data_IF_450970085135
#
_entry.id   IF_450970085135
#
_cell.length_a   1.000
_cell.length_b   1.000
_cell.length_c   1.000
_cell.angle_alpha   90.00
_cell.angle_beta   90.00
_cell.angle_gamma   90.00
#
_symmetry.space_group_name_H-M   'P 1'
#
loop_
_entity.id
_entity.type
_entity.pdbx_description
1 polymer ?
#
# COMPACT_ATOMS: atom_id res chain seq x y z
N UNK A 1 -10.82 7.43 -16.98
CA UNK A 1 -9.59 7.26 -17.13
C UNK A 1 -9.28 5.62 -16.91
N UNK A 2 -9.88 5.48 -15.49
CA UNK A 2 -9.53 4.25 -15.21
C UNK A 2 -10.33 3.24 -15.97
N UNK A 3 -11.57 3.16 -16.83
CA UNK A 3 -12.32 2.38 -17.69
C UNK A 3 -11.84 1.61 -18.90
N UNK A 4 -10.64 2.61 -18.87
CA UNK A 4 -9.76 2.28 -20.08
C UNK A 4 -8.17 2.14 -20.04
N UNK A 5 -7.66 2.54 -18.99
CA UNK A 5 -6.23 2.27 -18.96
C UNK A 5 -5.99 1.58 -17.37
N UNK A 6 -6.66 2.05 -17.08
CA UNK A 6 -6.87 0.60 -15.27
C UNK A 6 -5.96 1.79 -14.59
N UNK A 7 -6.02 2.88 -14.82
CA UNK A 7 -5.11 4.09 -13.87
C UNK A 7 -6.13 4.61 -13.64
N UNK A 8 -6.33 5.19 -12.33
CA UNK A 8 -7.30 6.10 -11.46
C UNK A 8 -6.69 7.28 -11.85
N UNK A 9 -7.71 8.44 -11.97
CA UNK A 9 -7.25 9.77 -11.83
C UNK A 9 -6.97 10.76 -10.19
N UNK A 10 -5.80 11.46 -10.08
CA UNK A 10 -5.30 11.84 -9.11
C UNK A 10 -6.30 12.62 -8.49
N UNK A 11 -7.76 13.03 -8.64
CA UNK A 11 -8.77 12.95 -7.41
C UNK A 11 -9.21 11.95 -7.20
N UNK A 12 -9.70 10.78 -8.05
CA UNK A 12 -9.90 9.07 -7.45
C UNK A 12 -9.06 8.59 -6.65
N UNK A 13 -7.68 9.59 -6.75
CA UNK A 13 -6.93 8.65 -5.60
C UNK A 13 -6.91 9.65 -4.38
N UNK A 14 -6.85 10.40 -4.37
CA UNK A 14 -6.80 11.75 -3.22
C UNK A 14 -8.14 11.81 -2.49
N UNK A 15 -9.22 10.94 -3.26
CA UNK A 15 -10.80 10.62 -2.62
C UNK A 15 -10.48 9.52 -1.30
N UNK A 16 -8.89 8.98 -1.91
CA UNK A 16 -9.15 7.77 -0.81
C UNK A 16 -8.35 7.89 0.51
N UNK A 17 -7.37 9.15 -0.05
CA UNK A 17 -6.88 9.59 1.76
C UNK A 17 -7.46 10.49 2.32
N UNK A 18 -7.73 10.19 3.94
CA UNK A 18 -7.67 11.09 4.95
C UNK A 18 -6.64 12.20 5.37
N UNK A 19 -7.17 13.27 5.62
CA UNK A 19 -6.46 14.51 5.37
C UNK A 19 -5.29 13.95 6.60
N UNK A 20 -4.19 15.03 5.74
CA UNK A 20 -2.90 14.56 6.27
C UNK A 20 -2.55 14.53 7.69
N UNK A 21 -3.42 15.11 8.70
CA UNK A 21 -2.89 15.23 9.98
C UNK A 21 -4.05 14.04 10.49
N UNK A 22 -4.43 13.04 10.19
CA UNK A 22 -5.03 11.82 10.45
C UNK A 22 -3.61 10.81 10.08
N UNK A 23 -2.95 11.08 9.20
CA UNK A 23 -1.85 10.34 8.94
C UNK A 23 -0.69 10.09 9.49
N UNK A 24 -0.81 11.35 10.72
CA UNK A 24 0.15 10.77 11.60
C UNK A 24 0.35 9.32 12.42
N UNK A 25 -0.86 9.13 12.29
CA UNK A 25 -0.79 7.00 13.02
C UNK A 25 -1.25 6.65 11.56
N UNK A 26 -1.27 4.95 11.72
CA UNK A 26 -1.36 4.57 10.59
C UNK A 26 -2.85 4.32 10.14
N UNK A 27 -3.23 4.88 8.52
CA UNK A 27 -4.65 4.33 8.43
C UNK A 27 -4.82 3.33 6.78
N UNK A 28 -6.01 2.49 6.64
CA UNK A 28 -5.82 2.08 6.00
C UNK A 28 -6.18 3.04 4.88
N UNK A 29 -6.32 2.89 3.25
CA UNK A 29 -6.17 3.32 2.06
C UNK A 29 -7.01 2.54 1.60
N UNK A 30 -8.23 2.66 0.82
CA UNK A 30 -9.02 1.80 0.44
C UNK A 30 -9.18 1.90 -1.09
N UNK A 31 -8.73 1.69 -2.23
CA UNK A 31 -8.35 2.01 -3.46
C UNK A 31 -9.78 1.39 -4.41
N UNK A 32 -10.79 1.48 -3.77
CA UNK A 32 -11.68 0.90 -4.76
C UNK A 32 -12.38 1.56 -5.25
N UNK A 33 -12.64 1.64 -6.69
CA UNK A 33 -13.13 2.96 -7.36
C UNK A 33 -14.53 2.47 -8.07
N UNK A 34 -14.50 1.27 -8.64
CA UNK A 34 -15.88 0.52 -8.90
C UNK A 34 -17.20 -0.22 -7.85
N UNK A 35 -18.04 0.09 -8.12
CA UNK A 35 -19.43 -0.82 -7.24
C UNK A 35 -19.24 -2.33 -7.07
N UNK A 36 -18.36 -2.79 -6.42
CA UNK A 36 -18.22 -4.43 -7.29
C UNK A 36 -18.99 -5.12 -5.33
N UNK A 37 -19.68 -6.17 -5.85
CA UNK A 37 -20.11 -6.95 -4.11
C UNK A 37 -19.25 -7.87 -3.97
N UNK A 38 -18.68 -7.23 -3.13
CA UNK A 38 -17.26 -7.32 -1.83
C UNK A 38 -17.36 -6.91 -0.57
N UNK A 39 -17.20 -7.54 0.48
CA UNK A 39 -16.76 -7.71 2.06
C UNK A 39 -15.46 -7.63 2.78
N UNK A 40 -14.58 -8.52 2.17
CA UNK A 40 -13.83 -8.92 3.32
C UNK A 40 -13.29 -8.04 3.96
N UNK A 41 -12.98 -7.15 3.42
CA UNK A 41 -12.21 -5.64 4.54
C UNK A 41 -13.41 -5.19 5.60
N UNK A 42 -14.55 -5.15 5.43
CA UNK A 42 -15.42 -5.19 6.18
C UNK A 42 -15.49 -6.35 7.27
N UNK A 43 -15.95 -7.39 6.64
CA UNK A 43 -15.60 -8.49 7.88
C UNK A 43 -14.37 -8.63 8.54
N UNK A 44 -12.86 -8.49 7.79
CA UNK A 44 -12.10 -8.82 8.53
C UNK A 44 -11.69 -7.67 9.41
N UNK A 45 -11.71 -6.73 9.74
CA UNK A 45 -11.83 -5.29 10.65
C UNK A 45 -12.23 -5.62 11.97
N UNK A 46 -11.13 -5.93 12.97
CA UNK A 46 -11.73 -6.14 14.45
C UNK A 46 -12.57 -4.95 15.25
N UNK A 47 -12.18 -3.60 14.31
CA UNK A 47 -12.16 -2.48 14.67
C UNK A 47 -13.63 -1.69 14.29
N UNK A 48 -14.62 -2.71 13.45
CA UNK A 48 -15.24 -1.58 12.69
C UNK A 48 -15.26 -0.65 11.78
N UNK A 49 -13.66 -0.30 11.46
CA UNK A 49 -13.21 0.87 10.86
C UNK A 49 -13.49 1.21 9.30
N UNK A 50 -14.22 0.08 9.06
CA UNK A 50 -14.86 -0.25 7.22
C UNK A 50 -16.03 -0.87 7.40
N UNK A 51 -16.94 0.40 6.21
CA UNK A 51 -18.62 0.40 6.03
C UNK A 51 -19.10 -0.04 4.71
N UNK A 52 -19.45 -0.87 4.28
CA UNK A 52 -20.01 -0.97 3.03
C UNK A 52 -21.70 -0.62 2.92
N UNK A 53 -21.92 -0.41 4.09
CA UNK A 53 -23.67 -0.58 4.09
C UNK A 53 -24.35 -2.11 3.83
N UNK A 54 -26.03 -1.76 3.38
CA UNK A 54 -26.38 -3.15 3.59
C UNK A 54 -26.45 -3.28 1.87
N UNK A 55 -25.70 -2.33 0.62
CA UNK A 55 -25.85 -2.91 -0.74
C UNK A 55 -24.50 -3.15 -0.42
N UNK A 56 -24.05 -4.61 -0.96
CA UNK A 56 -22.87 -4.58 -0.80
C UNK A 56 -22.15 -4.56 -2.00
N UNK A 57 -22.61 -3.74 -3.36
CA UNK A 57 -21.88 -3.10 -4.37
C UNK A 57 -21.26 -1.67 -4.07
N UNK A 58 -21.65 -1.44 -3.05
CA UNK A 58 -21.54 -0.03 -2.33
C UNK A 58 -19.65 -0.02 -1.89
N UNK A 59 -18.74 1.07 -2.39
CA UNK A 59 -17.38 1.01 -2.29
C UNK A 59 -17.43 1.24 -0.78
N UNK A 60 -16.37 0.65 0.01
CA UNK A 60 -15.71 0.84 1.07
C UNK A 60 -15.32 2.16 1.64
N UNK A 61 -16.25 2.47 2.84
CA UNK A 61 -15.46 3.64 3.25
C UNK A 61 -14.94 3.56 4.52
N UNK A 62 -13.94 4.15 4.86
CA UNK A 62 -12.71 4.50 6.15
C UNK A 62 -14.03 5.33 7.25
N UNK A 63 -13.62 4.27 8.61
CA UNK A 63 -14.09 5.31 9.78
C UNK A 63 -12.80 5.41 10.27
N UNK A 64 -12.59 6.62 9.72
CA UNK A 64 -10.87 7.51 9.72
C UNK A 64 -10.28 7.19 11.68
N UNK A 65 -11.31 7.79 12.82
CA UNK A 65 -10.89 7.12 13.94
C UNK A 65 -10.82 5.87 14.31
N UNK A 66 -11.81 5.25 13.92
CA UNK A 66 -11.82 3.31 14.48
C UNK A 66 -10.48 3.20 13.50
N UNK A 67 -9.70 3.30 12.51
CA UNK A 67 -9.02 2.60 11.94
C UNK A 67 -7.33 3.07 12.65
N UNK A 68 -7.52 1.35 13.33
CA UNK A 68 -5.43 1.69 13.87
C UNK A 68 -4.77 1.08 13.02
N UNK A 69 -4.63 1.01 11.52
CA UNK A 69 -3.71 0.84 10.36
C UNK A 69 -3.26 -0.87 11.01
N UNK A 70 -4.13 -1.73 11.42
CA UNK A 70 -2.97 -2.79 11.96
C UNK A 70 -3.01 -3.92 10.50
N UNK A 71 -3.54 -3.57 9.46
CA UNK A 71 -3.42 -4.53 8.09
C UNK A 71 -4.04 -5.26 7.83
N UNK A 72 -4.80 -6.52 8.71
CA UNK A 72 -5.46 -7.34 8.59
C UNK A 72 -6.62 -7.08 6.82
N UNK A 73 -6.81 -5.99 7.24
CA UNK A 73 -7.84 -5.81 5.32
C UNK A 73 -6.86 -5.75 4.76
N UNK A 74 -5.98 -5.42 4.20
CA UNK A 74 -4.86 -5.45 3.62
C UNK A 74 -4.55 -7.33 2.36
N UNK A 75 -4.28 -7.74 3.66
CA UNK A 75 -4.23 -9.47 3.58
C UNK A 75 -5.36 -10.30 3.29
N UNK A 76 -6.48 -9.61 3.55
CA UNK A 76 -8.11 -10.38 3.51
C UNK A 76 -8.93 -9.80 1.82
N UNK A 77 -7.74 -8.84 1.37
CA UNK A 77 -8.54 -7.94 0.32
C UNK A 77 -8.31 -8.95 -1.20
N UNK A 78 -9.54 -9.39 -1.83
CA UNK A 78 -8.96 -10.33 -2.84
C UNK A 78 -8.46 -9.55 -4.05
N UNK A 79 -8.40 -7.94 -3.91
CA UNK A 79 -8.38 -7.25 -4.88
C UNK A 79 -7.03 -6.70 -5.05
N UNK A 80 -6.40 -7.24 -3.44
CA UNK A 80 -4.63 -6.68 -3.12
C UNK A 80 -5.21 -4.50 -3.20
N UNK A 81 -6.37 -4.64 -3.36
CA UNK A 81 -6.41 -2.54 -3.51
C UNK A 81 -6.28 -1.96 -2.40
N UNK A 82 -5.75 -2.55 -0.85
CA UNK A 82 -5.59 -1.89 0.08
C UNK A 82 -4.55 -1.79 0.47
N UNK A 83 -4.12 -0.84 1.10
CA UNK A 83 -2.73 -0.44 1.84
C UNK A 83 -2.67 0.05 2.78
N UNK A 84 -2.20 0.11 4.27
CA UNK A 84 -1.48 0.82 4.98
C UNK A 84 -0.57 2.54 4.83
N UNK A 85 -1.09 3.80 4.77
CA UNK A 85 -0.10 4.37 4.86
C UNK A 85 -0.12 5.31 6.14
N UNK A 86 1.46 5.85 6.27
CA UNK A 86 1.02 6.60 7.46
C UNK A 86 2.78 7.85 7.17
N UNK A 87 2.58 8.90 7.69
CA UNK A 87 3.49 9.82 7.67
C UNK A 87 4.48 9.93 9.12
N UNK A 88 5.46 9.81 8.52
CA UNK A 88 6.73 9.25 9.73
C UNK A 88 7.85 10.68 9.38
N UNK A 89 7.61 11.88 10.22
CA UNK A 89 8.49 12.71 9.46
C UNK A 89 8.67 12.82 8.52
N UNK A 90 9.90 12.58 7.66
CA UNK A 90 10.03 12.97 6.48
C UNK A 90 10.15 12.12 5.37
N UNK A 91 9.42 10.74 5.20
CA UNK A 91 8.61 9.56 4.76
C UNK A 91 7.49 9.32 4.70
N UNK A 92 6.78 8.73 4.07
CA UNK A 92 5.74 7.99 4.06
C UNK A 92 6.10 6.88 4.43
N UNK A 93 5.52 5.82 5.12
CA UNK A 93 5.62 4.48 5.66
C UNK A 93 4.21 3.78 5.37
N UNK A 94 4.62 2.78 4.57
CA UNK A 94 3.45 1.95 4.01
C UNK A 94 3.38 0.31 4.23
N UNK A 95 2.23 0.17 4.89
CA UNK A 95 2.09 -1.68 4.41
C UNK A 95 1.57 -1.72 3.37
N UNK A 96 1.91 -2.60 2.41
CA UNK A 96 1.27 -3.40 1.05
C UNK A 96 1.05 -4.79 1.60
N UNK A 97 0.00 -5.14 0.36
CA UNK A 97 0.39 -6.67 -0.05
C UNK A 97 1.10 -7.05 -1.15
N UNK A 98 1.64 -8.57 -0.95
CA UNK A 98 2.78 -8.75 -1.70
C UNK A 98 3.05 -10.56 -2.13
N UNK A 99 2.69 -10.57 -3.04
CA UNK A 99 2.60 -12.34 -3.72
C UNK A 99 3.49 -12.44 -5.00
N UNK A 100 4.06 -11.75 -5.28
CA UNK A 100 5.65 -12.32 -5.72
C UNK A 100 6.77 -12.91 -5.25
N UNK A 101 7.49 -13.51 -6.12
CA UNK A 101 8.99 -13.95 -6.27
C UNK A 101 9.85 -12.74 -6.77
N UNK A 102 10.95 -12.37 -6.24
CA UNK A 102 10.94 -12.81 -5.09
C UNK A 102 10.83 -12.29 -4.05
N UNK A 103 10.51 -13.00 -2.49
CA UNK A 103 10.44 -12.61 -1.47
C UNK A 103 11.13 -11.29 -0.91
N UNK A 104 10.72 -10.07 -0.69
CA UNK A 104 11.80 -8.51 0.08
C UNK A 104 12.16 -8.84 1.35
N UNK A 105 13.13 -8.64 1.25
CA UNK A 105 14.24 -8.71 3.32
C UNK A 105 13.94 -7.12 3.59
N UNK A 106 14.14 -7.26 4.61
CA UNK A 106 14.05 -6.15 5.80
C UNK A 106 15.64 -5.43 5.22
N UNK A 107 15.39 -4.19 5.39
CA UNK A 107 16.69 -3.68 5.05
C UNK A 107 17.43 -3.64 3.43
N UNK A 108 16.55 -4.05 2.81
CA UNK A 108 16.74 -3.93 1.33
C UNK A 108 16.23 -3.01 0.64
N UNK A 109 16.59 -2.46 -0.64
CA UNK A 109 16.16 -1.36 -1.05
C UNK A 109 15.69 -1.57 -2.59
N UNK A 110 13.90 -1.44 -2.52
CA UNK A 110 13.59 -1.94 -4.14
C UNK A 110 13.00 -0.78 -5.11
N UNK A 111 12.52 -0.92 -6.11
CA UNK A 111 12.17 0.24 -6.93
C UNK A 111 10.87 0.68 -6.45
N UNK A 112 10.21 1.55 -5.70
CA UNK A 112 8.75 2.38 -5.13
C UNK A 112 8.38 2.42 -6.89
N UNK A 113 6.81 1.87 -7.23
CA UNK A 113 6.50 1.96 -7.91
C UNK A 113 4.65 2.83 -7.98
N UNK A 114 4.59 3.92 -9.22
CA UNK A 114 3.18 4.64 -9.18
C UNK A 114 2.26 2.79 -9.87
N UNK A 115 0.99 3.59 -10.37
CA UNK A 115 -0.39 3.16 -10.68
C UNK A 115 -0.09 2.60 -11.95
N UNK A 116 0.47 3.58 -12.81
CA UNK A 116 0.85 3.16 -14.22
C UNK A 116 2.48 2.30 -14.32
N UNK A 117 2.86 2.09 -13.10
CA UNK A 117 3.97 0.51 -13.29
C UNK A 117 5.44 1.38 -13.16
N UNK A 118 5.16 2.69 -13.77
CA UNK A 118 6.41 3.58 -13.37
C UNK A 118 7.36 3.77 -12.07
N UNK A 119 8.91 3.62 -11.88
CA UNK A 119 9.56 3.93 -10.91
C UNK A 119 9.42 5.49 -10.49
N UNK A 120 9.65 5.59 -9.22
CA UNK A 120 9.26 6.80 -9.03
C UNK A 120 10.26 7.15 -7.76
N UNK A 121 10.70 6.17 -7.02
CA UNK A 121 11.75 6.16 -5.87
C UNK A 121 12.60 5.00 -6.00
N UNK A 122 12.98 5.19 -4.62
CA UNK A 122 13.63 3.69 -3.76
C UNK A 122 12.68 4.05 -2.74
N UNK A 123 11.99 2.67 -2.46
CA UNK A 123 11.40 2.08 -1.34
C UNK A 123 12.49 1.31 -0.67
N UNK A 124 12.53 1.53 0.72
CA UNK A 124 13.09 1.06 1.51
C UNK A 124 12.48 -0.28 2.72
N UNK A 125 12.77 -1.75 2.15
CA UNK A 125 12.08 -2.86 3.20
C UNK A 125 12.14 -2.87 4.67
N UNK A 126 11.14 -1.92 5.53
CA UNK A 126 11.04 -2.24 6.93
C UNK A 126 10.78 -3.38 7.86
N UNK A 127 9.89 -4.63 7.31
CA UNK A 127 9.71 -5.29 7.05
C UNK A 127 8.65 -6.15 6.40
N UNK A 128 8.57 -7.46 7.21
CA UNK A 128 8.25 -8.31 5.45
C UNK A 128 7.18 -9.72 6.88
N UNK A 129 5.65 -9.72 6.94
CA UNK A 129 4.93 -10.33 7.81
C UNK A 129 4.52 -11.48 6.67
N UNK A 130 4.67 -12.63 6.86
CA UNK A 130 4.19 -13.95 6.43
C UNK A 130 3.16 -14.64 7.22
N UNK A 131 1.93 -14.64 7.77
CA UNK A 131 1.39 -15.46 8.75
C UNK A 131 0.84 -16.62 7.94
N UNK A 132 0.29 -17.93 8.38
CA UNK A 132 0.02 -18.88 8.06
C UNK A 132 -1.29 -18.68 8.01
N UNK A 133 -2.20 -17.47 8.60
CA UNK A 133 -4.27 -17.24 8.19
C UNK A 133 -3.91 -16.27 7.18
N UNK A 134 -3.18 -16.00 6.60
CA UNK A 134 -3.26 -15.03 5.36
C UNK A 134 -2.88 -16.08 4.48
N UNK A 135 -3.68 -15.85 3.06
CA UNK A 135 -3.91 -16.45 2.22
C UNK A 135 -2.83 -16.01 1.32
N UNK A 136 -2.07 -16.61 1.75
CA UNK A 136 -0.51 -16.74 0.34
C UNK A 136 -0.04 -15.38 0.68
N UNK A 137 -0.83 -13.73 0.91
CA UNK A 137 -0.21 -12.85 1.03
C UNK A 137 0.88 -11.91 1.84
N UNK A 138 1.53 -12.07 1.42
CA UNK A 138 2.55 -11.17 2.20
C UNK A 138 2.41 -9.79 2.90
N UNK A 139 2.61 -9.08 4.01
CA UNK A 139 2.64 -8.19 4.04
C UNK A 139 3.54 -7.07 4.35
N UNK A 140 3.99 -6.39 3.45
CA UNK A 140 5.13 -6.26 3.47
C UNK A 140 5.49 -4.64 3.87
N UNK A 141 5.88 -3.93 5.13
CA UNK A 141 6.07 -2.95 5.25
C UNK A 141 7.49 -2.24 4.85
N UNK A 142 7.54 -0.73 4.16
CA UNK A 142 8.20 -0.26 3.34
C UNK A 142 8.18 1.11 3.61
N UNK A 143 9.23 2.37 3.29
CA UNK A 143 9.28 3.68 3.46
C UNK A 143 9.43 4.33 1.77
N UNK A 144 9.40 5.34 1.53
CA UNK A 144 9.48 6.07 0.76
C UNK A 144 9.28 7.36 0.72
N UNK A 145 10.34 8.57 0.38
CA UNK A 145 10.13 9.89 0.44
C UNK A 145 8.61 10.70 0.59
N UNK A 146 8.63 11.28 1.23
CA UNK A 146 7.19 11.89 1.47
C UNK A 146 5.98 12.31 0.42
N UNK A 147 7.34 13.27 -0.53
CA UNK A 147 5.93 13.81 -1.87
C UNK A 147 5.59 12.82 -2.78
N UNK A 148 6.07 11.25 -2.68
CA UNK A 148 5.65 10.17 -3.54
C UNK A 148 4.32 9.52 -2.03
N UNK A 149 3.22 10.34 -1.55
CA UNK A 149 2.72 9.90 -0.67
C UNK A 149 1.23 9.10 -0.97
N UNK A 150 1.34 10.11 -2.29
CA UNK A 150 -0.36 10.06 -3.16
C UNK A 150 -0.08 9.11 -4.38
N UNK A 151 1.07 9.07 -4.81
CA UNK A 151 1.85 8.31 -5.87
C UNK A 151 2.07 7.17 -6.04
N UNK A 152 3.15 6.55 -5.20
CA UNK A 152 3.50 5.04 -4.70
C UNK A 152 2.10 4.40 -4.72
N UNK A 153 2.29 3.08 -4.93
CA UNK A 153 1.15 2.10 -4.59
C UNK A 153 2.01 0.49 -4.24
N UNK A 154 3.13 0.36 -4.62
CA UNK A 154 4.02 -1.09 -4.87
C UNK A 154 5.22 -1.05 -4.79
N UNK A 155 5.99 -2.14 -4.54
CA UNK A 155 7.42 -2.41 -5.16
C UNK A 155 7.74 -3.34 -6.00
N UNK A 156 8.41 -2.63 -6.71
CA UNK A 156 9.21 -4.13 -7.76
C UNK A 156 10.74 -4.71 -7.49
N UNK A 157 11.14 -5.41 -8.28
CA UNK A 157 12.73 -5.81 -7.59
C UNK A 157 13.19 -5.00 -8.67
N UNK A 158 14.30 -4.99 -7.88
CA UNK A 158 15.51 -3.82 -8.64
C UNK A 158 16.39 -4.79 -9.37
N UNK A 159 16.33 -4.50 -10.35
CA UNK A 159 17.09 -5.13 -11.94
C UNK A 159 18.49 -4.57 -11.46
N UNK A 160 19.48 -5.09 -11.93
CA UNK A 160 20.73 -4.83 -11.36
C UNK A 160 21.00 -4.14 -12.74
N UNK A 161 20.68 -3.84 -13.78
CA UNK A 161 20.49 -3.37 -15.19
C UNK A 161 20.44 -1.59 -14.93
N UNK A 162 19.77 -0.95 -13.88
CA UNK A 162 19.94 0.48 -13.65
C UNK A 162 20.91 0.66 -12.40
N UNK A 163 21.84 1.34 -13.65
CA UNK A 163 22.82 2.38 -13.22
C UNK A 163 22.63 2.95 -11.68
N UNK A 164 23.24 2.76 -10.41
CA UNK A 164 22.88 3.39 -9.34
C UNK A 164 23.72 4.67 -9.79
N UNK A 165 22.14 6.16 -9.74
CA UNK A 165 22.92 7.57 -9.52
C UNK A 165 23.58 7.48 -7.85
N UNK A 166 25.01 7.84 -8.39
CA UNK A 166 26.26 8.00 -7.66
C UNK A 166 26.13 8.05 -6.07
N UNK A 167 25.04 8.40 -5.64
CA UNK A 167 25.27 9.17 -4.11
C UNK A 167 24.79 8.21 -2.77
N UNK A 168 24.52 6.79 -3.43
CA UNK A 168 24.48 5.88 -2.03
C UNK A 168 24.89 4.15 -2.62
N UNK A 169 26.54 4.30 -2.25
CA UNK A 169 27.18 2.82 -2.29
C UNK A 169 27.08 2.52 -0.83
N UNK A 170 25.96 1.64 -0.88
CA UNK A 170 26.30 0.60 0.35
C UNK A 170 27.27 -0.41 -0.26
N UNK A 171 28.30 -0.88 0.07
CA UNK A 171 29.57 -1.58 -0.41
C UNK A 171 28.55 -3.13 0.48
N UNK A 172 28.20 -3.74 -0.30
CA UNK A 172 27.94 -5.12 0.41
C UNK A 172 29.50 -5.93 -0.06
N UNK A 173 30.06 -6.17 0.84
CA UNK A 173 31.44 -7.12 0.65
C UNK A 173 30.84 -8.40 1.31
N UNK A 174 30.82 -9.66 0.09
CA UNK A 174 31.19 -10.83 0.09
C UNK A 174 32.37 -11.33 -0.56
#
# INVERSE_FOLDING_TARGET
MLNKTGIPSSEQVLSRFPESQALIRPKAILECYEDIPCNPCQTSCPFDAIIIGENINTQPKLIVDKCTGCGLCVTSCPGLAIVVAQIKGDHAQFKIPYEFLPMPKKGEVWDGVNRSGETICDAIIDGVQLQQKNDHTALVTCRVPLEFLHEFVTIRVRLWTRKISSSVVVKMSI
#
